data_IF_687694135059
#
_entry.id   IF_687694135059
#
_cell.length_a   1.000
_cell.length_b   1.000
_cell.length_c   1.000
_cell.angle_alpha   90.00
_cell.angle_beta   90.00
_cell.angle_gamma   90.00
#
_symmetry.space_group_name_H-M   'P 1'
#
loop_
_entity.id
_entity.type
_entity.pdbx_description
1 polymer ?
#
# COMPACT_ATOMS: atom_id res chain seq x y z
N UNK A 1 -47.29 19.07 -41.74
CA UNK A 1 -47.28 19.53 -40.68
C UNK A 1 -46.77 18.88 -39.87
N UNK A 2 -45.32 19.09 -39.72
CA UNK A 2 -44.89 20.53 -39.03
C UNK A 2 -45.82 21.16 -37.76
N UNK A 3 -45.19 21.22 -36.45
CA UNK A 3 -43.70 21.30 -35.78
C UNK A 3 -44.12 21.07 -34.22
N UNK A 4 -42.91 21.35 -33.66
CA UNK A 4 -42.56 21.69 -32.46
C UNK A 4 -42.19 20.63 -31.19
N UNK A 5 -41.59 20.66 -30.82
CA UNK A 5 -40.01 20.83 -30.24
C UNK A 5 -40.34 21.17 -28.72
N UNK A 6 -40.11 20.52 -27.41
CA UNK A 6 -38.35 21.54 -27.08
C UNK A 6 -37.93 20.94 -25.75
N UNK A 7 -36.46 20.34 -25.99
CA UNK A 7 -35.50 20.08 -25.14
C UNK A 7 -35.92 19.61 -23.34
N UNK A 8 -34.72 18.90 -23.01
CA UNK A 8 -33.87 19.01 -21.71
C UNK A 8 -32.68 17.77 -22.67
N UNK A 9 -31.63 18.34 -23.35
CA UNK A 9 -30.98 17.52 -23.05
C UNK A 9 -29.89 17.82 -21.69
N UNK A 10 -29.60 16.74 -20.66
CA UNK A 10 -28.45 17.06 -19.94
C UNK A 10 -27.55 16.31 -20.69
N UNK A 11 -26.50 16.87 -20.59
CA UNK A 11 -25.22 15.73 -21.39
C UNK A 11 -24.60 14.41 -20.61
N UNK A 12 -25.04 13.21 -21.00
CA UNK A 12 -24.10 12.21 -20.44
C UNK A 12 -22.73 12.21 -21.10
N UNK A 13 -22.09 12.91 -20.79
CA UNK A 13 -20.43 12.92 -21.33
C UNK A 13 -20.01 11.48 -21.14
N UNK A 14 -19.35 11.42 -22.31
CA UNK A 14 -18.30 9.88 -22.55
C UNK A 14 -17.04 10.12 -21.01
N UNK A 15 -16.68 8.52 -20.71
CA UNK A 15 -15.87 9.19 -20.21
C UNK A 15 -15.71 8.31 -18.41
N UNK A 16 -15.27 7.42 -17.94
CA UNK A 16 -14.84 6.00 -18.37
C UNK A 16 -15.52 4.73 -18.23
N UNK A 17 -15.68 4.03 -19.10
CA UNK A 17 -15.66 2.50 -19.49
C UNK A 17 -13.61 2.03 -19.14
N UNK A 18 -13.95 2.18 -17.53
CA UNK A 18 -12.69 0.85 -16.64
C UNK A 18 -13.26 -0.61 -17.07
N UNK A 19 -12.49 -0.99 -18.37
CA UNK A 19 -12.98 -2.70 -18.93
C UNK A 19 -11.88 -3.02 -17.38
N UNK A 20 -12.62 -3.67 -16.16
CA UNK A 20 -11.48 -4.61 -14.90
C UNK A 20 -10.88 -5.27 -16.19
N UNK A 21 -9.61 -5.33 -16.42
CA UNK A 21 -8.84 -6.23 -17.08
C UNK A 21 -8.48 -7.19 -15.42
N UNK A 22 -9.29 -8.66 -15.85
CA UNK A 22 -9.04 -9.24 -15.19
C UNK A 22 -7.87 -9.40 -13.82
N UNK A 23 -7.08 -9.17 -12.60
CA UNK A 23 -6.16 -8.84 -12.09
C UNK A 23 -5.93 -10.28 -12.12
N UNK A 24 -4.73 -10.99 -12.46
CA UNK A 24 -4.20 -12.14 -12.20
C UNK A 24 -3.54 -12.17 -11.08
N UNK A 25 -3.60 -11.23 -10.06
CA UNK A 25 -2.83 -11.60 -8.42
C UNK A 25 -2.96 -12.59 -8.03
N UNK A 26 -3.91 -13.64 -8.34
CA UNK A 26 -3.62 -15.12 -7.69
C UNK A 26 -2.57 -15.96 -8.62
N UNK A 27 -1.14 -15.63 -7.48
CA UNK A 27 0.10 -16.59 -7.72
C UNK A 27 1.09 -15.55 -8.50
N UNK A 28 1.23 -14.29 -8.10
CA UNK A 28 2.49 -14.02 -7.60
C UNK A 28 2.92 -14.64 -6.34
N UNK A 29 4.05 -16.03 -6.92
CA UNK A 29 4.33 -16.23 -5.77
C UNK A 29 5.68 -15.18 -4.75
N UNK A 30 5.41 -14.82 -4.21
CA UNK A 30 5.59 -13.43 -2.81
C UNK A 30 7.18 -14.73 -2.54
N UNK A 31 8.32 -14.18 -3.31
CA UNK A 31 9.73 -14.69 -2.52
C UNK A 31 9.25 -14.42 -1.10
N UNK A 32 9.34 -15.07 0.07
CA UNK A 32 9.11 -15.10 1.34
C UNK A 32 10.90 -13.99 1.72
N UNK A 33 10.51 -12.56 1.80
CA UNK A 33 12.02 -12.38 2.12
C UNK A 33 11.53 -12.20 3.39
N UNK A 34 12.88 -12.69 3.92
CA UNK A 34 13.13 -12.78 5.72
C UNK A 34 14.02 -11.46 5.98
N UNK A 35 12.98 -10.70 6.28
CA UNK A 35 14.32 -9.16 7.33
C UNK A 35 15.27 -9.86 8.18
N UNK A 36 16.25 -9.39 7.93
CA UNK A 36 17.12 -9.83 9.36
C UNK A 36 17.32 -9.05 10.73
N UNK A 37 17.54 -9.78 11.64
CA UNK A 37 17.44 -8.61 12.97
C UNK A 37 19.16 -7.52 12.51
N UNK A 38 18.94 -6.16 12.58
CA UNK A 38 20.38 -5.17 12.31
C UNK A 38 21.07 -5.12 12.73
N UNK A 39 21.24 -6.08 13.94
CA UNK A 39 22.67 -5.88 14.05
C UNK A 39 23.30 -7.61 13.76
N UNK A 40 22.69 -7.77 12.63
CA UNK A 40 22.66 -9.32 12.26
C UNK A 40 23.09 -8.42 10.79
N UNK A 41 22.64 -7.99 10.13
CA UNK A 41 22.84 -7.53 8.80
C UNK A 41 24.17 -6.31 8.80
N UNK A 42 24.29 -5.66 10.20
CA UNK A 42 26.09 -5.08 10.53
C UNK A 42 26.84 -5.99 10.70
N UNK A 43 26.55 -7.25 11.30
CA UNK A 43 27.59 -7.94 11.85
C UNK A 43 28.40 -8.55 10.27
N UNK A 44 27.24 -8.53 9.42
CA UNK A 44 27.56 -9.42 7.54
C UNK A 44 28.34 -8.35 7.20
N UNK A 45 27.90 -7.38 7.55
CA UNK A 45 28.54 -5.92 6.69
C UNK A 45 30.04 -5.84 7.10
N UNK A 46 30.95 -6.20 8.37
CA UNK A 46 31.60 -6.27 8.80
C UNK A 46 32.51 -7.07 8.79
N UNK A 47 31.95 -8.52 8.50
CA UNK A 47 32.94 -9.45 8.19
C UNK A 47 33.06 -9.56 6.68
N UNK A 48 32.18 -8.91 5.66
CA UNK A 48 32.69 -8.93 4.44
C UNK A 48 33.49 -7.97 4.45
N UNK A 49 33.70 -6.77 5.09
CA UNK A 49 35.18 -6.08 4.86
C UNK A 49 36.20 -6.56 5.69
N UNK A 50 36.22 -7.13 6.78
CA UNK A 50 37.16 -7.70 7.12
C UNK A 50 37.67 -9.26 6.59
N UNK A 51 36.91 -9.20 5.18
CA UNK A 51 37.52 -10.36 4.17
C UNK A 51 37.94 -9.17 3.23
N UNK A 52 38.82 -8.65 3.15
CA UNK A 52 39.21 -7.56 2.40
C UNK A 52 38.17 -7.56 1.14
N UNK A 53 37.02 -7.07 1.12
CA UNK A 53 36.15 -6.89 0.07
C UNK A 53 36.14 -5.34 0.28
N UNK A 54 36.56 -4.42 -0.86
CA UNK A 54 36.05 -3.36 -1.17
C UNK A 54 34.62 -2.65 -0.12
N UNK A 55 34.93 -1.64 -0.10
CA UNK A 55 33.59 -0.43 0.53
C UNK A 55 32.10 -0.64 -0.33
N UNK A 56 32.77 -0.39 -1.78
CA UNK A 56 31.38 -0.28 -2.42
C UNK A 56 31.23 -1.27 -3.39
N UNK A 57 31.97 -2.17 -2.96
CA UNK A 57 31.08 -4.14 -3.35
C UNK A 57 30.01 -4.75 -2.32
N UNK A 58 30.55 -4.53 -1.07
CA UNK A 58 30.23 -4.48 0.11
C UNK A 58 28.10 -4.62 0.21
N UNK A 59 28.19 -3.30 -0.16
CA UNK A 59 26.38 -3.05 -0.30
C UNK A 59 25.79 -3.55 -1.32
N UNK A 60 26.52 -3.85 -2.85
CA UNK A 60 25.92 -4.42 -3.51
C UNK A 60 25.93 -5.99 -3.37
N UNK A 61 26.71 -6.72 -2.95
CA UNK A 61 26.72 -7.73 -2.29
C UNK A 61 25.16 -7.83 -1.43
N UNK A 62 25.06 -7.17 -0.39
CA UNK A 62 24.15 -7.15 0.51
C UNK A 62 22.76 -6.88 -0.06
N UNK A 63 22.79 -6.06 -0.80
CA UNK A 63 21.30 -5.60 -2.04
C UNK A 63 21.44 -6.69 -2.64
N UNK A 64 22.34 -7.51 -3.93
CA UNK A 64 21.95 -8.25 -4.24
C UNK A 64 21.45 -10.08 -3.42
N UNK A 65 21.96 -9.84 -2.02
CA UNK A 65 21.51 -10.94 -1.15
C UNK A 65 19.87 -10.52 -0.79
N UNK A 66 19.10 -9.48 -0.71
CA UNK A 66 18.20 -8.47 -0.43
C UNK A 66 18.45 -8.89 1.14
N UNK A 67 19.62 -9.03 1.86
CA UNK A 67 20.17 -8.95 3.46
C UNK A 67 19.69 -7.38 3.80
N UNK A 68 18.30 -7.23 3.96
CA UNK A 68 18.06 -6.04 4.64
C UNK A 68 17.54 -6.33 6.61
N UNK A 69 17.07 -4.80 6.93
CA UNK A 69 16.72 -4.92 7.98
C UNK A 69 15.23 -4.74 7.77
N UNK A 70 13.89 -4.72 8.80
CA UNK A 70 12.87 -4.45 8.90
C UNK A 70 12.85 -3.56 9.93
N UNK A 71 11.83 -2.07 9.76
CA UNK A 71 11.78 -1.39 10.45
C UNK A 71 9.92 -0.94 11.18
N UNK A 72 9.19 -0.86 11.59
CA UNK A 72 8.27 -1.07 11.50
C UNK A 72 7.69 0.97 11.36
N UNK A 73 7.09 1.53 9.94
CA UNK A 73 6.73 2.95 10.15
C UNK A 73 5.46 3.40 11.42
N UNK A 74 4.72 2.55 10.92
CA UNK A 74 3.16 2.63 11.75
C UNK A 74 2.41 1.49 11.73
N UNK A 75 1.91 1.77 12.85
CA UNK A 75 0.52 0.64 13.17
C UNK A 75 -0.59 1.11 14.00
N UNK A 76 -1.89 0.43 13.13
CA UNK A 76 -3.05 0.62 13.66
C UNK A 76 -3.89 -0.64 13.88
N UNK A 77 -4.27 -0.44 15.16
CA UNK A 77 -5.40 -1.79 15.75
C UNK A 77 -6.80 -1.61 16.09
N UNK A 78 -7.22 0.04 15.52
CA UNK A 78 -8.50 0.21 16.10
C UNK A 78 -9.63 -0.18 15.01
N UNK A 79 -10.39 -0.87 15.52
CA UNK A 79 -11.32 -1.48 14.74
C UNK A 79 -12.27 -0.08 14.00
N UNK A 80 -12.47 -0.62 12.82
CA UNK A 80 -12.96 0.99 11.67
C UNK A 80 -14.03 0.00 10.93
N UNK A 81 -15.72 0.58 10.66
CA UNK A 81 -15.99 0.19 9.98
C UNK A 81 -16.35 1.61 8.72
N UNK A 82 -15.84 1.04 7.45
CA UNK A 82 -16.10 2.34 6.72
C UNK A 82 -17.17 1.55 5.10
N UNK A 83 -17.75 2.84 5.45
CA UNK A 83 -18.94 2.66 4.44
C UNK A 83 -18.47 3.83 3.07
N UNK A 84 -19.07 3.68 2.18
CA UNK A 84 -19.30 4.66 1.30
C UNK A 84 -18.57 6.16 1.17
N UNK A 85 -19.67 6.17 1.85
CA UNK A 85 -19.66 7.78 1.92
C UNK A 85 -18.29 8.51 2.55
N UNK A 86 -17.47 7.56 3.64
CA UNK A 86 -15.94 7.43 3.83
C UNK A 86 -15.28 6.93 2.96
N UNK A 87 -15.26 6.58 1.99
CA UNK A 87 -14.17 5.96 0.83
C UNK A 87 -13.20 6.99 0.82
N UNK A 88 -12.16 5.99 1.13
CA UNK A 88 -10.74 6.96 0.56
C UNK A 88 -10.48 7.91 1.74
N UNK A 89 -10.34 7.05 3.38
CA UNK A 89 -10.06 7.47 4.59
C UNK A 89 -9.12 7.21 4.99
N UNK A 90 -8.09 7.68 5.26
CA UNK A 90 -6.54 7.23 5.35
C UNK A 90 -6.80 6.94 7.02
N UNK A 91 -6.22 5.86 7.18
CA UNK A 91 -6.07 4.92 8.35
C UNK A 91 -4.72 4.38 9.26
N UNK A 92 -3.71 4.58 8.71
CA UNK A 92 -2.59 4.89 8.43
C UNK A 92 -1.63 5.42 7.73
N UNK A 93 -0.48 5.96 8.54
CA UNK A 93 0.76 6.57 7.60
C UNK A 93 2.02 6.90 8.39
N UNK A 94 2.73 6.51 7.48
CA UNK A 94 4.02 6.33 8.30
C UNK A 94 4.81 7.02 7.45
N UNK A 95 6.19 8.16 8.11
CA UNK A 95 7.56 8.90 7.40
C UNK A 95 8.44 7.31 7.84
N UNK A 96 9.64 7.72 6.81
CA UNK A 96 10.93 7.39 7.32
C UNK A 96 11.48 8.14 8.37
N UNK A 97 11.82 7.61 9.17
CA UNK A 97 12.49 8.17 10.75
C UNK A 97 13.66 9.25 10.34
N UNK A 98 13.75 10.14 10.74
CA UNK A 98 14.91 11.48 10.60
C UNK A 98 16.11 10.33 10.74
N UNK A 99 16.38 9.75 11.88
CA UNK A 99 17.27 8.90 11.72
C UNK A 99 18.15 7.72 10.46
N UNK A 100 17.37 7.47 9.59
CA UNK A 100 17.15 6.54 8.62
C UNK A 100 17.80 7.11 7.80
N UNK A 101 18.54 6.58 6.72
CA UNK A 101 18.99 7.32 5.45
C UNK A 101 18.28 7.22 4.21
N UNK A 102 17.60 7.99 3.43
CA UNK A 102 16.63 7.87 2.66
C UNK A 102 16.81 7.01 1.41
N UNK A 103 18.53 6.90 1.09
CA UNK A 103 18.71 6.38 -0.14
C UNK A 103 19.34 4.61 0.79
N UNK A 104 19.02 4.03 1.99
CA UNK A 104 18.67 2.62 1.70
C UNK A 104 17.60 2.18 2.06
N UNK A 105 16.09 2.87 1.66
CA UNK A 105 15.13 2.16 1.44
C UNK A 105 14.86 1.28 0.02
N UNK A 106 14.93 -0.40 0.60
CA UNK A 106 14.64 -1.12 -0.35
C UNK A 106 13.08 -2.03 -0.45
N UNK A 107 12.46 -1.55 0.79
CA UNK A 107 11.23 -1.93 0.15
C UNK A 107 10.02 -1.84 1.47
N UNK A 108 8.97 -1.54 0.93
CA UNK A 108 7.80 -1.06 1.90
C UNK A 108 6.70 -2.04 1.71
N UNK A 109 5.99 -2.39 3.25
CA UNK A 109 5.44 -3.72 3.19
C UNK A 109 3.99 -2.78 3.86
N UNK A 110 2.74 -3.68 3.22
CA UNK A 110 1.25 -3.19 3.83
C UNK A 110 1.16 -4.02 3.80
N UNK A 111 0.70 -4.48 5.47
CA UNK A 111 -0.21 -5.47 5.95
C UNK A 111 -1.35 -5.06 6.50
N UNK A 112 -2.35 -5.57 6.18
CA UNK A 112 -3.78 -5.29 6.58
C UNK A 112 -4.45 -6.33 6.94
N UNK A 113 -5.63 -6.29 8.08
CA UNK A 113 -6.68 -7.28 8.40
C UNK A 113 -7.84 -6.93 8.21
N UNK A 114 -8.64 -7.37 7.53
CA UNK A 114 -10.00 -6.96 6.99
C UNK A 114 -10.91 -7.90 6.51
N UNK A 115 -12.11 -7.64 6.31
CA UNK A 115 -12.94 -8.31 5.78
C UNK A 115 -14.21 -7.38 4.70
N UNK A 116 -14.77 -7.86 4.02
CA UNK A 116 -16.16 -7.50 3.09
C UNK A 116 -17.30 -7.07 4.16
N UNK A 117 -18.00 -6.85 3.76
CA UNK A 117 -19.39 -6.61 3.92
C UNK A 117 -20.26 -8.36 4.01
N UNK A 118 -20.60 -8.78 5.35
CA UNK A 118 -20.60 -10.38 6.00
C UNK A 118 -21.71 -10.96 4.82
N UNK A 119 -22.57 -10.10 3.75
CA UNK A 119 -24.04 -11.00 3.12
C UNK A 119 -23.68 -10.29 1.85
N UNK A 120 -24.21 -10.99 0.91
CA UNK A 120 -24.22 -10.11 -0.81
C UNK A 120 -25.54 -11.71 -1.20
N UNK A 121 -26.21 -11.24 -1.70
CA UNK A 121 -27.44 -11.36 -2.59
C UNK A 121 -26.32 -12.56 -3.82
N UNK A 122 -25.29 -11.95 -4.07
CA UNK A 122 -25.00 -12.62 -5.16
C UNK A 122 -23.65 -13.95 -4.53
N UNK A 123 -24.61 -14.98 -4.63
CA UNK A 123 -23.97 -16.48 -3.60
C UNK A 123 -22.91 -16.72 -4.63
N UNK A 124 -22.71 -16.50 -6.21
CA UNK A 124 -21.79 -17.21 -6.98
C UNK A 124 -20.43 -16.83 -6.48
N UNK A 125 -20.13 -15.26 -6.28
CA UNK A 125 -18.79 -14.99 -6.08
C UNK A 125 -19.01 -15.12 -4.20
N UNK A 126 -18.97 -15.31 -3.23
CA UNK A 126 -18.90 -15.58 -1.92
C UNK A 126 -17.41 -16.16 -1.65
N UNK A 127 -17.25 -16.05 -1.25
CA UNK A 127 -15.64 -16.42 -0.18
C UNK A 127 -14.77 -16.04 -1.89
N UNK A 128 -14.80 -15.41 -2.89
CA UNK A 128 -13.83 -14.98 -3.69
C UNK A 128 -13.37 -14.00 -3.83
N UNK A 129 -12.67 -13.22 -4.20
CA UNK A 129 -12.02 -11.74 -4.72
C UNK A 129 -13.30 -11.19 -5.82
N UNK A 130 -13.79 -11.88 -6.43
CA UNK A 130 -14.79 -11.63 -7.37
C UNK A 130 -15.89 -10.42 -7.03
N UNK A 131 -16.45 -9.94 -6.82
CA UNK A 131 -18.00 -9.22 -6.65
C UNK A 131 -17.39 -8.46 -5.43
N UNK A 132 -16.22 -7.97 -4.91
CA UNK A 132 -15.88 -7.38 -3.81
C UNK A 132 -15.57 -6.11 -4.21
N UNK A 133 -16.20 -5.24 -4.11
CA UNK A 133 -16.28 -3.76 -3.73
C UNK A 133 -15.72 -3.04 -2.77
N UNK A 134 -14.68 -3.53 -1.57
CA UNK A 134 -14.01 -3.16 -0.79
C UNK A 134 -12.70 -3.19 -1.04
N UNK A 135 -11.66 -2.38 -0.76
CA UNK A 135 -10.20 -2.79 -0.64
C UNK A 135 -9.30 -1.50 -0.14
N UNK A 136 -8.17 -1.75 -0.34
CA UNK A 136 -7.28 -0.71 0.18
C UNK A 136 -6.45 -0.14 -0.82
N UNK A 137 -6.32 1.28 -0.66
CA UNK A 137 -4.93 1.78 -1.62
C UNK A 137 -4.06 2.66 -0.90
N UNK A 138 -2.54 2.48 -1.07
CA UNK A 138 -1.30 3.09 -0.76
C UNK A 138 -1.04 4.17 -1.29
N UNK A 139 -0.73 5.05 -1.04
CA UNK A 139 0.42 6.44 -1.84
C UNK A 139 0.59 7.62 -1.38
N UNK A 140 1.12 8.04 -2.02
CA UNK A 140 1.82 9.25 -0.76
C UNK A 140 0.51 10.97 -0.49
N UNK A 141 0.88 10.30 0.57
CA UNK A 141 0.37 12.06 1.13
C UNK A 141 0.88 13.29 0.45
N UNK A 142 -0.15 14.56 0.10
CA UNK A 142 0.49 15.18 -0.51
C UNK A 142 0.35 16.49 0.98
N UNK A 143 -0.21 16.55 1.93
CA UNK A 143 -0.23 17.35 2.88
C UNK A 143 1.15 16.95 3.93
N UNK A 144 2.08 18.04 4.25
CA UNK A 144 2.94 17.90 4.95
C UNK A 144 2.97 18.49 6.44
N UNK A 145 2.01 18.94 6.52
CA UNK A 145 1.65 20.35 7.57
C UNK A 145 0.97 19.23 9.15
N UNK A 146 1.57 17.93 8.99
CA UNK A 146 1.51 17.15 10.30
C UNK A 146 2.55 17.32 11.09
N UNK A 147 3.00 17.87 11.87
CA UNK A 147 3.35 18.47 13.35
C UNK A 147 4.23 16.89 14.05
N UNK A 148 4.26 15.60 13.23
CA UNK A 148 4.57 14.17 14.21
C UNK A 148 3.31 13.52 14.32
N UNK A 149 2.13 14.02 14.51
CA UNK A 149 1.19 13.52 14.49
C UNK A 149 0.11 13.60 13.62
N UNK A 150 -0.30 12.76 13.06
CA UNK A 150 -1.47 12.17 12.16
C UNK A 150 -2.42 12.92 12.35
N UNK A 151 -3.28 14.13 12.31
CA UNK A 151 -4.39 14.07 12.01
C UNK A 151 -5.24 14.16 10.57
N UNK A 152 -5.21 13.42 9.98
CA UNK A 152 -6.36 13.43 8.88
C UNK A 152 -7.92 14.10 8.93
N UNK A 153 -7.67 15.47 8.01
CA UNK A 153 -9.23 15.95 7.95
C UNK A 153 -9.69 14.85 7.16
N UNK A 154 -11.27 14.83 7.59
CA UNK A 154 -11.96 13.89 6.30
C UNK A 154 -11.35 14.33 4.88
N UNK A 155 -11.37 15.40 4.80
CA UNK A 155 -10.86 15.22 2.90
C UNK A 155 -9.66 15.44 2.40
N UNK A 156 -8.62 14.68 3.48
CA UNK A 156 -7.56 14.60 3.45
C UNK A 156 -7.35 13.13 2.67
N UNK A 157 -6.97 12.80 1.04
CA UNK A 157 -6.86 12.10 0.58
C UNK A 157 -4.93 11.66 -0.31
N UNK A 158 -5.26 10.71 -0.61
CA UNK A 158 -4.40 10.21 -1.28
C UNK A 158 -4.35 9.93 -2.99
N UNK A 159 -3.33 9.92 -3.88
CA UNK A 159 -3.31 9.34 -5.37
C UNK A 159 -2.81 8.16 -5.01
N UNK A 160 -3.65 7.51 -4.96
CA UNK A 160 -3.65 5.52 -4.29
C UNK A 160 -3.61 4.48 -5.52
N UNK A 161 -2.45 3.55 -5.19
CA UNK A 161 -2.71 1.92 -6.11
C UNK A 161 -3.22 1.61 -5.33
N UNK A 162 -4.06 0.38 -5.51
CA UNK A 162 -4.92 -0.68 -4.78
C UNK A 162 -3.45 -1.51 -4.45
N UNK A 163 -3.67 -2.05 -3.19
CA UNK A 163 -2.78 -3.00 -2.65
C UNK A 163 -3.73 -4.02 -2.54
N UNK A 164 -4.75 -4.11 -1.61
CA UNK A 164 -5.42 -5.41 -1.78
C UNK A 164 -6.75 -5.25 -1.96
N UNK A 165 -7.59 -6.12 -1.91
CA UNK A 165 -8.94 -6.08 -2.71
C UNK A 165 -9.05 -7.39 -1.30
N UNK A 166 -11.08 -6.67 -0.67
CA UNK A 166 -11.12 -8.16 0.35
C UNK A 166 -11.71 -9.37 -0.41
N UNK A 167 -11.96 -10.26 0.11
CA UNK A 167 -13.15 -11.79 0.08
C UNK A 167 -14.22 -10.83 0.39
N UNK A 168 -14.88 -11.14 -1.33
CA UNK A 168 -16.50 -10.67 -1.33
C UNK A 168 -17.58 -11.97 -0.31
N UNK A 169 -17.99 -11.01 0.50
CA UNK A 169 -19.28 -11.48 1.37
C UNK A 169 -18.70 -12.53 2.76
N UNK A 170 -17.73 -12.46 2.90
CA UNK A 170 -16.21 -13.26 3.91
C UNK A 170 -16.81 -12.62 5.03
N UNK A 171 -17.22 -14.22 6.13
CA UNK A 171 -17.19 -13.08 7.53
C UNK A 171 -15.87 -13.63 8.35
N UNK A 172 -15.31 -13.80 7.88
CA UNK A 172 -13.86 -14.24 8.51
C UNK A 172 -12.99 -13.00 8.13
N UNK A 173 -12.15 -12.80 9.04
CA UNK A 173 -10.85 -11.94 8.45
C UNK A 173 -9.97 -12.43 7.99
N UNK A 174 -9.58 -11.77 7.06
CA UNK A 174 -8.55 -11.90 6.35
C UNK A 174 -7.19 -11.10 6.57
N UNK A 175 -5.72 -11.38 6.71
CA UNK A 175 -4.26 -11.30 6.51
C UNK A 175 -4.07 -10.87 5.00
N UNK A 176 -3.81 -9.59 4.53
CA UNK A 176 -3.52 -9.87 3.12
C UNK A 176 -2.07 -8.37 3.30
N UNK A 177 -0.97 -9.68 2.60
CA UNK A 177 0.02 -8.58 2.44
C UNK A 177 0.75 -7.83 1.23
N UNK A 178 1.02 -7.11 0.76
CA UNK A 178 1.39 -5.89 -0.55
C UNK A 178 2.74 -5.60 -0.02
N UNK A 179 4.10 -6.07 -1.00
CA UNK A 179 5.21 -5.83 -0.48
C UNK A 179 5.27 -4.76 -2.29
N UNK A 180 5.85 -3.09 -1.91
CA UNK A 180 6.60 -2.69 -3.14
C UNK A 180 8.14 -2.32 -2.82
N UNK A 181 8.77 -2.91 -4.17
CA UNK A 181 10.37 -2.95 -3.77
C UNK A 181 10.51 -1.93 -5.27
N UNK A 182 12.11 -1.21 -4.16
CA UNK A 182 12.67 -0.06 -5.51
C UNK A 182 12.98 -0.74 -6.78
N UNK A 183 13.04 -1.92 -6.88
CA UNK A 183 13.41 -2.91 -8.24
C UNK A 183 11.94 -3.02 -8.94
N UNK A 184 10.77 -2.45 -8.59
CA UNK A 184 9.63 -2.67 -9.17
C UNK A 184 9.52 -1.84 -10.82
N UNK A 185 9.29 -2.11 -11.42
CA UNK A 185 9.20 -1.53 -12.76
C UNK A 185 7.93 -1.33 -13.19
N UNK A 186 7.62 -0.47 -11.86
CA UNK A 186 6.19 0.72 -12.10
C UNK A 186 6.18 1.86 -11.49
N UNK A 187 6.25 2.70 -12.70
CA UNK A 187 5.97 4.24 -12.33
C UNK A 187 5.57 4.87 -11.31
N UNK A 188 4.27 4.36 -10.91
CA UNK A 188 3.69 4.48 -9.05
C UNK A 188 4.66 4.54 -8.51
N UNK A 189 4.99 3.19 -8.27
CA UNK A 189 6.07 2.67 -7.15
C UNK A 189 7.14 3.45 -7.37
N UNK A 190 7.59 4.07 -8.32
CA UNK A 190 9.07 4.52 -8.47
C UNK A 190 8.79 6.06 -7.52
N UNK A 191 7.73 6.49 -8.38
CA UNK A 191 7.41 7.75 -7.70
C UNK A 191 7.34 8.00 -6.09
N UNK A 192 6.24 6.73 -5.85
CA UNK A 192 6.26 6.91 -4.16
C UNK A 192 7.81 6.59 -2.91
N UNK A 193 9.02 5.51 -4.08
CA UNK A 193 10.01 5.86 -3.38
C UNK A 193 10.52 7.36 -3.29
N UNK A 194 10.89 7.88 -4.47
CA UNK A 194 11.38 8.99 -4.84
C UNK A 194 10.44 9.93 -2.98
N UNK A 195 9.40 9.95 -3.49
CA UNK A 195 8.36 10.98 -2.32
C UNK A 195 9.24 10.06 -0.92
N UNK A 196 8.88 9.33 -0.68
CA UNK A 196 9.00 8.86 0.74
C UNK A 196 10.90 9.17 0.87
N UNK A 197 11.70 9.30 0.00
CA UNK A 197 13.26 9.70 0.22
C UNK A 197 12.83 11.19 0.32
N UNK A 198 11.93 11.88 0.26
CA UNK A 198 12.10 13.52 0.09
C UNK A 198 11.41 13.70 1.08
N UNK A 199 11.14 12.54 2.03
CA UNK A 199 10.35 12.79 3.49
C UNK A 199 8.80 12.97 3.45
N UNK A 200 8.30 12.80 2.47
CA UNK A 200 7.38 12.48 2.19
C UNK A 200 6.53 11.40 3.26
N UNK A 201 4.97 11.46 3.66
CA UNK A 201 4.91 10.14 4.29
C UNK A 201 4.07 9.62 2.93
N UNK A 202 4.00 7.83 3.58
CA UNK A 202 3.02 7.22 2.65
C UNK A 202 1.77 6.63 3.52
N UNK A 203 1.07 6.44 3.18
CA UNK A 203 -0.50 6.32 3.56
C UNK A 203 -1.02 4.88 3.23
N UNK A 204 -1.73 4.43 3.99
CA UNK A 204 -2.67 3.33 3.37
C UNK A 204 -4.25 4.33 3.95
N UNK A 205 -5.35 3.73 2.62
CA UNK A 205 -6.29 4.30 3.02
C UNK A 205 -7.32 3.07 2.81
N UNK A 206 -9.06 3.27 3.56
CA UNK A 206 -9.66 1.95 3.24
C UNK A 206 -10.74 2.94 1.91
N UNK A 207 -10.92 2.11 1.58
CA UNK A 207 -12.63 1.91 0.27
C UNK A 207 -13.15 1.09 0.22
N UNK A 208 -14.58 1.65 -0.04
CA UNK A 208 -16.04 1.47 -0.27
C UNK A 208 -16.61 1.63 -1.38
N UNK A 209 -16.94 1.29 -2.33
CA UNK A 209 -17.28 1.85 -3.27
C UNK A 209 -19.00 2.16 -3.50
N UNK A 210 -20.05 1.16 -2.96
CA UNK A 210 -21.37 1.38 -2.94
C UNK A 210 -21.85 1.31 -1.57
N UNK A 211 -22.99 1.63 -1.88
CA UNK A 211 -24.11 2.34 0.11
C UNK A 211 -24.20 0.32 0.73
N UNK A 212 -24.02 -0.44 0.08
CA UNK A 212 -24.34 -1.68 0.87
C UNK A 212 -23.33 -2.48 1.26
N UNK A 213 -21.76 -1.37 1.04
CA UNK A 213 -20.54 -2.49 0.70
C UNK A 213 -20.19 -1.45 1.94
N UNK A 214 -18.79 -2.56 3.04
CA UNK A 214 -18.56 -2.13 4.27
C UNK A 214 -17.43 -2.64 4.21
N UNK A 215 -16.62 -1.98 4.22
CA UNK A 215 -15.23 -2.33 4.96
C UNK A 215 -14.56 -2.55 6.09
N UNK A 216 -14.51 -3.45 7.11
CA UNK A 216 -14.41 -3.66 8.12
C UNK A 216 -12.99 -3.59 8.46
N UNK A 217 -12.38 -3.30 8.99
CA UNK A 217 -10.77 -3.36 9.30
C UNK A 217 -10.48 -3.22 10.50
N UNK A 218 -9.75 -4.40 10.90
CA UNK A 218 -8.77 -4.66 12.42
C UNK A 218 -7.33 -4.15 12.51
N UNK A 219 -6.69 -3.72 11.60
CA UNK A 219 -5.84 -3.58 11.68
C UNK A 219 -5.02 -3.35 10.37
N UNK A 220 -3.65 -2.55 10.38
CA UNK A 220 -3.00 -2.44 9.24
C UNK A 220 -1.66 -1.53 9.44
N UNK A 221 -0.53 -2.17 9.09
CA UNK A 221 0.76 -1.80 9.26
C UNK A 221 1.96 -1.24 8.39
N UNK A 222 2.25 -0.19 8.61
CA UNK A 222 3.43 -0.18 7.50
C UNK A 222 5.04 -0.27 7.92
N UNK A 223 5.32 -1.26 7.03
CA UNK A 223 6.90 -1.59 7.40
C UNK A 223 7.99 -1.34 6.17
N UNK A 224 9.42 -0.79 6.53
CA UNK A 224 10.37 -0.20 5.78
C UNK A 224 11.22 -1.07 6.11
N UNK A 225 11.56 -2.11 4.76
CA UNK A 225 12.72 -2.85 4.61
C UNK A 225 14.26 -2.07 4.09
N UNK A 226 15.20 -2.22 4.83
CA UNK A 226 16.30 -0.85 4.98
C UNK A 226 17.70 -1.35 4.80
N UNK A 227 18.66 -0.90 3.85
CA UNK A 227 20.11 -1.78 3.75
C UNK A 227 21.20 -0.84 4.91
N UNK A 228 21.60 -1.42 5.76
CA UNK A 228 22.64 -0.51 6.36
C UNK A 228 23.95 0.10 6.13
N UNK A 229 24.70 -0.58 4.71
CA UNK A 229 25.72 0.04 4.46
C UNK A 229 25.35 0.71 2.91
N UNK A 230 25.77 1.79 2.52
CA UNK A 230 25.89 2.72 1.70
C UNK A 230 26.85 2.29 0.14
N UNK A 231 26.47 2.37 -0.80
CA UNK A 231 27.13 2.47 -2.24
C UNK A 231 28.13 4.19 -1.88
N UNK A 232 29.66 3.89 -1.59
CA UNK A 232 29.99 5.65 -1.63
C UNK A 232 29.71 6.16 -2.98
#
# INVERSE_FOLDING_TARGET
MSLLSTLLRLGFGSGDQFQYQQNPLAHQQQRYHKAHPATDVFRVAVLLRRLGLPDDVIPCILDHADYTYRVTGSECTEHFHLGYHQSGRIYTAARLKTNVVPASLRAIHFTTISKDQDFSWDTSNHGTYNGSWTWFEAGLLHDNRLNGEFNFLPSTRIDGKTICINVHAERRYRTHTTTWRITDDDDFIQKVFQGVKDGKPVAVTICARFRAWVNNVKFARIEFDLQPVRKV
#
